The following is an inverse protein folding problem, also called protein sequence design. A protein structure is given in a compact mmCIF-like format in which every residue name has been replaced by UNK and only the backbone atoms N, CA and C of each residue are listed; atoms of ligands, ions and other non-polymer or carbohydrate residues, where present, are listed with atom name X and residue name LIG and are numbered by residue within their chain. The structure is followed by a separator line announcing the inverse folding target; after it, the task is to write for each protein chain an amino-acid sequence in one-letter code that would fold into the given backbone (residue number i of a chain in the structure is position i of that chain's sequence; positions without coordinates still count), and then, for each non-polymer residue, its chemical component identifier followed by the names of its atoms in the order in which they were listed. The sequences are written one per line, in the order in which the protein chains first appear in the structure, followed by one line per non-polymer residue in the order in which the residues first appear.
data_IF_841043125922
#
_entry.id   IF_841043125922
#
_cell.length_a   1.000
_cell.length_b   1.000
_cell.length_c   1.000
_cell.angle_alpha   90.00
_cell.angle_beta   90.00
_cell.angle_gamma   90.00
#
_symmetry.space_group_name_H-M   'P 1'
#
loop_
_entity.id
_entity.type
_entity.pdbx_description
1 polymer ?
#
# COMPACT_ATOMS: atom_id res chain seq x y z
N UNK A 1 -13.47 19.30 -20.21
CA UNK A 1 -12.74 19.40 -21.20
C UNK A 1 -11.41 19.12 -19.93
N UNK A 2 -10.39 18.45 -20.72
CA UNK A 2 -9.19 17.96 -19.12
C UNK A 2 -8.22 18.93 -19.69
N UNK A 3 -7.79 19.70 -18.53
CA UNK A 3 -6.98 20.49 -19.30
C UNK A 3 -5.16 20.74 -19.72
N UNK A 4 -4.49 20.94 -20.40
CA UNK A 4 -2.92 20.48 -20.92
C UNK A 4 -1.96 20.10 -19.94
N UNK A 5 -2.12 21.03 -18.98
CA UNK A 5 -1.52 20.93 -17.47
C UNK A 5 -1.91 19.23 -17.12
N UNK A 6 -2.60 18.65 -16.94
CA UNK A 6 -3.21 17.57 -16.72
C UNK A 6 -2.49 16.63 -17.26
N UNK A 7 -2.64 16.34 -18.58
CA UNK A 7 -2.05 15.38 -19.72
C UNK A 7 -0.44 15.58 -19.16
N UNK A 8 0.47 16.11 -19.09
CA UNK A 8 1.59 16.97 -19.17
C UNK A 8 2.19 16.12 -17.86
N UNK A 9 1.18 16.04 -16.60
CA UNK A 9 1.75 15.40 -15.47
C UNK A 9 1.45 14.11 -15.52
N UNK A 10 0.29 13.53 -16.29
CA UNK A 10 0.74 11.73 -16.59
C UNK A 10 1.87 11.25 -17.13
N UNK A 11 1.94 12.33 -18.80
CA UNK A 11 2.77 11.78 -19.35
C UNK A 11 4.28 11.63 -18.66
N UNK A 12 4.71 12.32 -18.11
CA UNK A 12 5.78 12.36 -16.96
C UNK A 12 5.94 11.09 -16.35
N UNK A 13 4.67 10.95 -15.70
CA UNK A 13 4.87 9.99 -14.65
C UNK A 13 4.88 8.71 -15.18
N UNK A 14 4.21 8.54 -16.58
CA UNK A 14 4.41 7.08 -17.41
C UNK A 14 6.02 6.83 -18.19
N UNK A 15 6.66 8.51 -18.46
CA UNK A 15 7.99 8.01 -18.78
C UNK A 15 8.38 7.57 -17.99
N UNK A 16 8.57 8.01 -16.38
CA UNK A 16 9.62 7.71 -15.37
C UNK A 16 9.33 5.62 -14.95
N UNK A 17 7.96 5.49 -15.04
CA UNK A 17 7.63 4.24 -14.75
C UNK A 17 8.19 3.55 -16.10
N UNK A 18 7.86 3.67 -17.55
CA UNK A 18 8.85 2.80 -18.31
C UNK A 18 10.07 2.37 -18.30
N UNK A 19 10.86 3.76 -17.31
CA UNK A 19 12.18 3.36 -17.18
C UNK A 19 12.19 2.09 -16.56
N UNK A 20 11.39 1.67 -15.77
CA UNK A 20 11.90 0.66 -14.54
C UNK A 20 11.63 -0.67 -15.15
N UNK A 21 10.97 -1.13 -15.99
CA UNK A 21 11.22 -2.15 -17.03
C UNK A 21 11.71 -2.10 -18.11
N UNK A 22 12.50 -2.99 -18.51
CA UNK A 22 13.56 -2.81 -19.92
C UNK A 22 12.56 -3.31 -20.97
N UNK A 23 11.64 -4.27 -20.90
CA UNK A 23 10.27 -4.48 -22.10
C UNK A 23 9.89 -3.78 -22.46
N UNK A 24 9.78 -3.44 -23.93
CA UNK A 24 8.94 -2.76 -24.49
C UNK A 24 7.51 -2.80 -24.76
N UNK A 25 7.21 -4.13 -24.13
CA UNK A 25 5.97 -4.92 -24.12
C UNK A 25 4.89 -4.94 -22.56
N UNK A 26 6.08 -4.40 -21.98
CA UNK A 26 5.35 -3.53 -20.54
C UNK A 26 5.00 -2.32 -20.44
N UNK A 27 5.31 -1.03 -21.90
CA UNK A 27 4.73 -0.43 -21.72
C UNK A 27 3.64 0.41 -21.96
N UNK A 28 2.83 -0.36 -22.77
CA UNK A 28 1.39 -0.35 -22.75
C UNK A 28 0.50 -0.96 -22.21
N UNK A 29 0.94 -1.61 -20.57
CA UNK A 29 0.62 -1.82 -19.81
C UNK A 29 0.31 -1.19 -18.52
N UNK A 30 1.17 -0.51 -18.22
CA UNK A 30 1.88 0.67 -17.47
C UNK A 30 0.80 1.43 -17.88
N UNK A 31 0.95 2.58 -19.04
CA UNK A 31 -0.09 3.06 -19.90
C UNK A 31 -1.40 3.18 -19.37
N UNK A 32 -1.60 1.94 -19.51
CA UNK A 32 -3.27 1.78 -19.48
C UNK A 32 -3.65 1.82 -17.64
N UNK A 33 -2.14 0.95 -17.10
CA UNK A 33 -3.06 1.30 -15.82
C UNK A 33 -2.85 2.88 -15.35
N UNK A 34 -2.16 3.55 -15.38
CA UNK A 34 -2.39 4.99 -15.10
C UNK A 34 -3.39 5.41 -16.01
N UNK A 35 -3.91 5.42 -16.67
CA UNK A 35 -4.97 5.94 -17.16
C UNK A 35 -6.14 5.07 -16.94
N UNK A 36 -6.14 4.08 -15.96
CA UNK A 36 -7.23 3.39 -15.44
C UNK A 36 -7.43 4.09 -13.90
N UNK A 37 -6.14 4.08 -13.16
CA UNK A 37 -6.15 5.02 -12.09
C UNK A 37 -6.74 6.13 -12.53
N UNK A 38 -6.30 6.97 -13.04
CA UNK A 38 -6.98 8.67 -13.42
C UNK A 38 -8.12 8.14 -13.46
N UNK A 39 -8.49 7.50 -14.54
CA UNK A 39 -10.16 7.37 -14.44
C UNK A 39 -10.97 7.15 -13.33
N UNK A 40 -10.88 6.21 -12.69
CA UNK A 40 -11.36 5.43 -11.44
C UNK A 40 -11.21 5.98 -10.13
N UNK A 41 -9.68 6.83 -10.12
CA UNK A 41 -9.38 7.35 -8.16
C UNK A 41 -8.67 8.78 -8.70
N UNK A 42 -9.37 9.32 -10.18
CA UNK A 42 -8.82 10.96 -10.08
C UNK A 42 -7.28 11.22 -9.73
N UNK A 43 -6.14 10.34 -10.28
CA UNK A 43 -5.13 9.87 -9.87
C UNK A 43 -4.10 11.74 -10.04
N UNK A 44 -4.67 12.13 -10.94
CA UNK A 44 -3.92 13.12 -11.67
C UNK A 44 -4.20 14.60 -10.51
N UNK A 45 -5.78 14.72 -10.16
CA UNK A 45 -6.38 15.48 -9.46
C UNK A 45 -5.43 15.27 -8.07
N UNK A 46 -5.10 14.06 -7.41
CA UNK A 46 -4.60 13.53 -6.42
C UNK A 46 -2.79 14.33 -6.19
N UNK A 47 -2.54 13.79 -7.78
CA UNK A 47 -1.17 14.47 -7.53
C UNK A 47 -0.87 15.95 -7.82
N UNK A 48 -1.72 16.59 -8.05
CA UNK A 48 -1.80 18.10 -8.09
C UNK A 48 -2.30 18.51 -6.57
N UNK A 49 -3.11 18.23 -5.67
CA UNK A 49 -3.28 18.55 -4.41
C UNK A 49 -1.96 17.72 -3.56
N UNK A 50 -1.46 16.58 -3.52
CA UNK A 50 -0.70 15.81 -2.94
C UNK A 50 0.52 15.22 -4.17
N UNK A 51 2.06 16.15 -4.05
CA UNK A 51 2.92 15.86 -5.21
C UNK A 51 3.58 14.20 -5.04
N UNK A 52 3.47 13.77 -3.37
CA UNK A 52 4.05 12.85 -2.61
C UNK A 52 3.39 11.68 -3.19
N UNK A 53 2.11 11.43 -4.14
CA UNK A 53 1.26 10.22 -4.83
C UNK A 53 2.31 10.15 -5.67
N UNK A 54 2.67 10.41 -6.54
CA UNK A 54 3.42 10.40 -7.76
C UNK A 54 4.68 9.77 -7.41
N UNK A 55 5.52 10.27 -6.13
CA UNK A 55 6.33 9.38 -5.73
C UNK A 55 6.04 7.69 -5.24
N UNK A 56 4.96 8.11 -4.83
CA UNK A 56 4.32 6.70 -4.19
C UNK A 56 4.19 5.48 -5.15
N UNK A 57 3.55 5.64 -6.36
CA UNK A 57 3.56 5.64 -7.33
C UNK A 57 4.38 4.59 -8.20
N UNK A 58 5.67 5.51 -7.82
CA UNK A 58 6.56 5.36 -8.65
C UNK A 58 7.78 3.97 -8.15
N UNK A 59 7.03 4.29 -6.95
CA UNK A 59 8.06 3.56 -5.96
C UNK A 59 7.56 1.68 -5.15
N UNK A 60 5.83 1.73 -6.00
CA UNK A 60 5.48 0.81 -5.62
C UNK A 60 5.91 -0.11 -7.26
N UNK A 61 5.71 0.69 -8.34
CA UNK A 61 5.97 0.16 -9.73
C UNK A 61 7.61 -0.35 -9.40
N UNK A 62 8.50 0.29 -9.03
CA UNK A 62 9.72 -0.32 -8.48
C UNK A 62 9.81 -1.58 -7.88
N UNK A 63 9.42 -1.48 -6.58
CA UNK A 63 8.90 -3.00 -5.92
C UNK A 63 8.56 -3.94 -6.76
N UNK A 64 7.64 -3.92 -7.52
CA UNK A 64 7.18 -4.73 -8.66
C UNK A 64 8.33 -5.27 -10.00
N UNK A 65 9.04 -4.32 -10.34
CA UNK A 65 9.92 -4.66 -11.29
C UNK A 65 10.87 -5.13 -10.50
N UNK A 66 11.48 -5.19 -9.55
CA UNK A 66 12.37 -5.56 -8.77
C UNK A 66 12.33 -7.48 -8.16
N UNK A 67 10.57 -7.52 -8.20
CA UNK A 67 9.89 -8.96 -7.47
C UNK A 67 9.74 -9.64 -8.97
N UNK A 68 9.06 -8.63 -9.86
CA UNK A 68 8.93 -9.75 -11.04
C UNK A 68 9.43 -9.38 -12.55
N UNK A 69 9.41 -10.23 -13.34
CA UNK A 69 10.36 -9.95 -14.31
C UNK A 69 9.97 -9.18 -15.54
N UNK A 70 8.26 -9.80 -15.68
CA UNK A 70 7.28 -8.47 -16.44
C UNK A 70 6.49 -8.35 -16.28
N UNK A 71 5.54 -6.94 -16.14
CA UNK A 71 4.63 -6.66 -15.82
C UNK A 71 3.31 -7.65 -16.10
N UNK A 72 3.27 -8.18 -17.24
CA UNK A 72 2.44 -9.56 -17.49
C UNK A 72 2.62 -10.59 -16.24
N UNK A 73 3.93 -10.76 -15.42
CA UNK A 73 3.75 -11.85 -14.60
C UNK A 73 3.02 -11.74 -13.49
N UNK A 74 2.20 -10.77 -13.03
CA UNK A 74 1.59 -10.35 -12.47
C UNK A 74 0.19 -10.37 -12.37
N UNK A 75 -0.21 -10.79 -13.29
CA UNK A 75 -1.59 -11.03 -13.89
C UNK A 75 -1.93 -12.25 -13.29
N UNK A 76 -3.05 -12.71 -12.70
CA UNK A 76 -3.68 -13.52 -11.67
C UNK A 76 -3.08 -14.26 -10.64
N UNK A 77 -1.77 -12.92 -10.12
CA UNK A 77 -1.50 -13.56 -8.82
C UNK A 77 -2.03 -12.84 -8.23
N UNK A 78 -2.22 -13.83 -6.64
CA UNK A 78 -2.89 -13.56 -5.67
C UNK A 78 -1.76 -12.78 -4.69
N UNK A 79 -2.29 -11.53 -4.37
CA UNK A 79 -0.80 -10.69 -3.34
C UNK A 79 -1.86 -9.75 -2.62
N UNK A 80 -1.10 -9.96 -1.23
CA UNK A 80 -1.35 -9.43 -0.51
C UNK A 80 -0.43 -8.68 -0.25
N UNK A 81 -1.17 -7.27 0.49
CA UNK A 81 -0.44 -5.76 1.01
C UNK A 81 -0.71 -5.68 2.25
N UNK A 82 -0.37 -5.53 3.13
CA UNK A 82 -0.47 -5.44 5.17
C UNK A 82 -0.20 -4.36 5.39
N UNK A 83 -1.04 -3.08 5.66
CA UNK A 83 -1.19 -1.59 5.88
C UNK A 83 -1.58 -1.78 4.32
N UNK A 84 -2.32 -1.57 3.56
CA UNK A 84 -2.17 -1.48 2.31
C UNK A 84 -2.98 0.34 2.84
N UNK A 85 -2.95 0.46 3.66
CA UNK A 85 -3.74 2.30 3.37
C UNK A 85 -5.27 2.07 3.61
N UNK A 86 -6.17 3.07 3.29
CA UNK A 86 -7.55 3.51 3.57
C UNK A 86 -8.05 4.37 2.21
N UNK A 87 -9.24 4.28 2.05
CA UNK A 87 -9.61 5.11 0.79
C UNK A 87 -10.99 6.50 1.60
N UNK A 88 -10.64 6.03 3.18
CA UNK A 88 -12.07 7.14 3.43
C UNK A 88 -11.36 8.38 4.48
N UNK A 89 -12.06 9.87 4.48
CA UNK A 89 -11.63 10.89 5.61
C UNK A 89 -12.13 10.57 6.76
N UNK A 90 -12.37 9.70 7.33
CA UNK A 90 -12.42 9.26 8.33
C UNK A 90 -11.21 8.20 8.86
N UNK A 91 -10.04 8.36 8.60
CA UNK A 91 -9.17 8.41 8.97
C UNK A 91 -9.52 8.91 10.99
N UNK A 92 -9.43 8.15 11.61
CA UNK A 92 -9.83 8.02 13.14
C UNK A 92 -9.25 9.99 13.54
N UNK A 93 -10.45 10.55 13.58
CA UNK A 93 -10.32 11.83 14.05
C UNK A 93 -9.32 12.89 14.63
N UNK A 94 -8.79 11.44 15.73
CA UNK A 94 -7.84 11.69 16.43
C UNK A 94 -6.90 10.46 16.82
N UNK A 95 -5.96 10.51 16.26
CA UNK A 95 -5.18 9.74 17.43
C UNK A 95 -4.70 10.34 18.37
N UNK A 96 -4.68 9.29 20.04
CA UNK A 96 -4.38 9.92 20.98
C UNK A 96 -3.95 8.62 21.65
N UNK A 97 -2.24 9.24 21.89
CA UNK A 97 -1.74 8.59 23.19
C UNK A 97 -2.41 8.83 24.47
N UNK A 98 -2.36 7.74 25.03
CA UNK A 98 -2.53 7.90 26.74
C UNK A 98 -1.94 7.85 27.21
N UNK A 99 -1.42 9.07 27.82
CA UNK A 99 -0.26 9.13 28.84
C UNK A 99 -0.68 8.99 30.37
N UNK A 100 0.11 9.02 31.32
CA UNK A 100 0.06 9.18 32.89
C UNK A 100 -0.51 10.24 32.97
N UNK A 101 -0.71 11.42 31.89
CA UNK A 101 -1.19 12.48 32.18
C UNK A 101 -2.54 12.98 30.94
N UNK A 102 -2.52 11.66 30.68
CA UNK A 102 -3.98 12.20 30.08
C UNK A 102 -3.94 12.16 29.01
N UNK A 103 -5.02 12.00 28.16
CA UNK A 103 -4.90 12.00 26.44
C UNK A 103 -4.12 12.99 25.47
N UNK A 104 -2.98 12.51 24.75
CA UNK A 104 -2.31 13.33 24.06
C UNK A 104 -3.03 13.22 22.81
N UNK A 105 -3.47 14.41 21.69
CA UNK A 105 -3.73 14.32 20.65
C UNK A 105 -2.14 14.31 19.78
N UNK A 106 -1.86 13.36 19.03
CA UNK A 106 -0.83 13.19 18.15
C UNK A 106 -1.09 13.37 16.76
N UNK A 107 -0.31 14.43 15.99
CA UNK A 107 -0.85 14.68 14.99
C UNK A 107 -1.97 14.90 14.21
N UNK A 108 -2.51 15.31 13.89
CA UNK A 108 -3.84 16.25 13.60
C UNK A 108 -3.51 16.33 12.30
N UNK A 109 -3.14 15.64 10.92
CA UNK A 109 -3.70 16.25 9.38
C UNK A 109 -5.21 17.13 9.74
N UNK A 110 -4.94 18.97 9.96
CA UNK A 110 -5.50 19.61 10.44
C UNK A 110 -6.71 19.64 9.45
N UNK A 111 -6.40 18.82 8.48
CA UNK A 111 -7.29 18.77 6.91
C UNK A 111 -8.29 17.55 6.50
N UNK A 112 -7.83 16.47 7.62
CA UNK A 112 -8.59 15.04 7.00
C UNK A 112 -7.60 14.05 6.89
N UNK A 113 -8.11 13.47 5.72
CA UNK A 113 -7.66 12.04 4.97
C UNK A 113 -6.47 12.30 3.97
N UNK A 114 -5.37 11.85 4.02
CA UNK A 114 -4.11 12.39 2.92
C UNK A 114 -4.27 11.23 1.81
N UNK A 115 -3.84 12.06 0.76
CA UNK A 115 -4.46 10.86 -0.22
C UNK A 115 -2.90 9.81 -0.14
N UNK A 116 -1.75 10.54 0.22
CA UNK A 116 -0.64 9.41 0.46
C UNK A 116 -0.86 7.98 0.71
N UNK A 117 -2.09 8.15 1.79
CA UNK A 117 -2.36 6.97 2.67
C UNK A 117 -3.32 6.10 1.92
N UNK A 118 -3.81 6.47 0.49
CA UNK A 118 -4.86 5.48 -0.12
C UNK A 118 -4.43 4.00 -0.96
N UNK A 119 -4.62 3.11 -0.79
CA UNK A 119 -4.32 1.58 -0.96
C UNK A 119 -4.10 1.55 -2.43
N UNK A 120 -2.98 2.36 -3.24
CA UNK A 120 -2.29 2.59 -4.11
C UNK A 120 -1.72 1.47 -4.89
N UNK A 121 -1.35 0.87 -3.67
CA UNK A 121 -0.53 -0.37 -4.38
C UNK A 121 -1.91 -1.17 -5.01
N UNK A 122 -2.94 -1.88 -3.97
CA UNK A 122 -3.75 -2.35 -4.27
C UNK A 122 -4.32 -2.66 -5.56
N UNK A 123 -4.89 -0.86 -6.03
CA UNK A 123 -5.66 -0.65 -6.63
C UNK A 123 -4.46 -0.45 -8.14
N UNK A 124 -3.15 -0.54 -8.23
CA UNK A 124 -2.29 -0.41 -9.46
C UNK A 124 -2.37 -2.14 -9.45
N UNK A 125 -2.59 -2.63 -8.54
CA UNK A 125 -2.10 -4.42 -8.87
C UNK A 125 -3.60 -4.59 -9.37
N UNK A 126 -4.51 -4.32 -8.99
CA UNK A 126 -6.03 -4.45 -9.57
C UNK A 126 -5.95 -4.41 -11.24
N UNK A 127 -5.44 -3.00 -10.99
CA UNK A 127 -5.51 -2.52 -12.50
C UNK A 127 -4.59 -3.05 -13.64
N UNK A 128 -3.35 -4.22 -12.97
CA UNK A 128 -2.53 -4.64 -13.79
C UNK A 128 -2.83 -6.29 -14.39
N UNK A 129 -4.45 -6.42 -13.20
CA UNK A 129 -4.87 -7.90 -14.01
C UNK A 129 -4.61 -8.94 -12.82
N UNK A 130 -3.68 -8.35 -11.51
CA UNK A 130 -3.92 -9.17 -10.40
C UNK A 130 -4.93 -9.25 -9.53
N UNK A 131 -4.86 -9.97 -8.68
CA UNK A 131 -6.14 -10.37 -7.45
C UNK A 131 -5.34 -10.06 -6.23
N UNK A 132 -5.43 -8.69 -5.81
CA UNK A 132 -5.25 -7.67 -4.46
C UNK A 132 -5.89 -8.14 -3.20
N UNK A 133 -5.20 -8.64 -2.43
CA UNK A 133 -6.56 -8.21 -0.91
C UNK A 133 -5.26 -7.64 -0.20
N UNK A 134 -6.14 -6.37 -0.03
CA UNK A 134 -5.94 -5.24 1.18
C UNK A 134 -6.06 -5.37 2.55
N UNK A 135 -5.34 -5.31 3.37
CA UNK A 135 -5.47 -4.85 4.55
C UNK A 135 -5.06 -4.02 5.59
N UNK A 136 -6.02 -3.28 6.32
CA UNK A 136 -5.51 -1.85 7.04
C UNK A 136 -6.84 -2.11 8.31
N UNK A 137 -6.14 -0.92 8.82
CA UNK A 137 -6.86 -0.45 10.22
C UNK A 137 -7.97 0.70 10.02
N UNK A 138 -8.00 1.00 9.02
CA UNK A 138 -8.69 1.86 8.00
C UNK A 138 -10.04 1.42 7.19
N UNK A 139 -10.44 2.30 7.16
CA UNK A 139 -11.91 1.82 5.85
C UNK A 139 -11.68 1.87 4.28
N UNK A 140 -11.96 0.91 3.78
CA UNK A 140 -11.54 0.63 2.62
C UNK A 140 -13.23 0.16 1.52
N UNK A 141 -14.08 0.78 2.44
CA UNK A 141 -15.29 0.90 1.70
C UNK A 141 -15.43 1.79 0.06
N UNK A 142 -15.64 0.56 -0.62
CA UNK A 142 -15.88 1.24 -2.40
C UNK A 142 -14.41 1.02 -2.96
N UNK A 143 -13.87 0.04 -2.39
CA UNK A 143 -12.72 -0.26 -3.13
C UNK A 143 -12.99 -1.59 -3.80
N UNK A 144 -12.55 -1.83 -5.27
CA UNK A 144 -12.90 -3.15 -6.06
C UNK A 144 -12.18 -4.51 -6.16
N UNK A 145 -11.08 -4.10 -5.38
CA UNK A 145 -10.30 -5.37 -4.99
C UNK A 145 -11.34 -6.04 -3.30
N UNK A 146 -10.53 -7.28 -2.73
CA UNK A 146 -10.65 -7.86 -1.73
C UNK A 146 -10.09 -7.23 -0.53
N UNK A 147 -10.77 -6.92 0.15
CA UNK A 147 -9.85 -6.62 1.79
C UNK A 147 -10.42 -6.90 3.06
N UNK A 148 -9.94 -6.40 3.80
CA UNK A 148 -10.11 -6.44 5.42
C UNK A 148 -9.85 -4.96 6.50
N UNK A 149 -10.86 -5.12 7.52
CA UNK A 149 -10.27 -3.65 7.95
C UNK A 149 -9.48 -4.51 9.37
N UNK A 150 -8.56 -4.33 9.63
CA UNK A 150 -7.78 -5.06 10.65
C UNK A 150 -7.16 -4.38 11.60
N UNK A 151 -7.00 -4.55 12.82
CA UNK A 151 -6.30 -3.81 13.78
C UNK A 151 -4.78 -4.84 13.69
N UNK A 152 -4.32 -4.75 12.81
CA UNK A 152 -2.75 -4.97 12.67
C UNK A 152 -1.47 -5.26 14.08
N UNK A 153 -2.03 -4.30 15.05
CA UNK A 153 -1.33 -3.90 16.36
C UNK A 153 -1.71 -5.22 17.57
N UNK A 154 -2.71 -6.18 16.62
CA UNK A 154 -2.66 -7.50 17.65
C UNK A 154 -1.97 -9.29 16.98
N UNK A 155 -1.91 -9.74 18.11
CA UNK A 155 -1.09 -10.96 17.84
C UNK A 155 -2.24 -11.70 17.38
N UNK A 156 -1.81 -12.30 16.05
CA UNK A 156 -3.28 -13.07 14.99
C UNK A 156 -3.65 -12.57 14.53
N UNK A 157 -3.72 -11.43 13.81
CA UNK A 157 -4.75 -10.48 13.37
C UNK A 157 -4.79 -10.90 11.90
N UNK A 158 -4.25 -11.85 11.44
CA UNK A 158 -3.92 -11.68 10.23
C UNK A 158 -4.39 -13.59 10.05
N UNK A 159 -5.04 -14.60 11.28
CA UNK A 159 -4.90 -15.84 11.55
C UNK A 159 -6.01 -16.36 10.56
N UNK A 160 -7.17 -15.34 9.88
CA UNK A 160 -8.20 -15.56 9.61
C UNK A 160 -8.33 -16.31 7.60
N UNK A 161 -6.67 -15.71 7.27
CA UNK A 161 -6.74 -16.27 6.23
C UNK A 161 -5.50 -17.22 6.06
N UNK A 162 -6.18 -17.64 5.00
CA UNK A 162 -5.89 -19.39 4.56
C UNK A 162 -4.13 -19.21 4.64
N UNK A 163 -3.50 -20.93 5.10
CA UNK A 163 -1.92 -20.67 4.79
C UNK A 163 -2.00 -21.13 3.39
N UNK A 164 -0.58 -20.74 2.89
CA UNK A 164 0.02 -20.54 1.68
C UNK A 164 -0.97 -20.27 0.71
N UNK A 165 -1.83 -19.07 0.48
CA UNK A 165 -3.31 -18.97 -0.28
C UNK A 165 -2.14 -17.68 -0.81
N UNK A 166 -1.35 -17.40 -0.95
CA UNK A 166 -0.66 -16.29 -1.61
C UNK A 166 0.55 -16.04 -2.83
N UNK A 167 0.59 -16.19 -4.05
CA UNK A 167 1.98 -15.78 -4.30
C UNK A 167 3.14 -14.50 -4.19
N UNK A 168 2.48 -13.58 -3.41
CA UNK A 168 3.38 -12.62 -3.03
C UNK A 168 2.82 -11.66 -1.81
N UNK A 169 3.27 -11.65 -0.99
CA UNK A 169 3.08 -10.47 0.07
C UNK A 169 3.89 -9.42 0.14
N UNK A 170 3.54 -8.48 0.49
CA UNK A 170 4.21 -7.20 1.34
C UNK A 170 3.69 -6.50 2.27
N UNK A 171 4.60 -6.14 2.98
CA UNK A 171 4.11 -4.73 4.15
C UNK A 171 4.45 -3.65 3.86
N UNK A 172 3.91 -2.44 3.89
CA UNK A 172 4.48 -1.16 3.67
C UNK A 172 3.83 -0.02 4.66
N UNK A 173 4.62 0.98 5.04
CA UNK A 173 4.70 2.08 5.74
C UNK A 173 4.11 1.19 7.63
N UNK A 174 3.81 0.27 7.94
CA UNK A 174 2.82 0.30 8.92
C UNK A 174 4.00 0.27 10.21
N UNK A 175 5.39 0.05 10.19
CA UNK A 175 5.87 0.08 11.48
C UNK A 175 6.56 1.94 11.38
N UNK A 176 6.58 2.36 10.15
CA UNK A 176 6.69 3.96 10.00
C UNK A 176 5.20 5.03 10.11
N UNK A 177 4.30 4.31 10.46
CA UNK A 177 3.39 5.08 10.44
C UNK A 177 2.99 5.68 11.52
N UNK A 178 2.61 7.13 11.05
CA UNK A 178 2.39 7.92 12.52
C UNK A 178 1.48 7.76 13.79
N UNK A 179 0.60 6.63 13.14
CA UNK A 179 0.00 5.73 13.74
C UNK A 179 0.05 4.73 14.72
N UNK A 180 0.83 3.97 14.17
CA UNK A 180 1.42 2.26 14.84
C UNK A 180 2.72 3.33 15.67
N UNK A 181 3.81 3.70 15.47
CA UNK A 181 4.27 4.75 16.16
C UNK A 181 3.75 5.12 17.22
N UNK A 182 2.63 5.87 17.06
CA UNK A 182 0.92 6.94 18.55
C UNK A 182 0.63 5.41 19.28
N UNK A 183 0.31 4.32 18.69
CA UNK A 183 -0.52 3.26 19.45
C UNK A 183 0.88 2.58 20.06
N UNK A 184 2.00 1.90 19.79
CA UNK A 184 3.43 1.70 19.99
C UNK A 184 4.83 2.16 20.68
N UNK A 185 4.43 3.55 21.46
CA UNK A 185 5.86 4.14 21.63
C UNK A 185 6.33 3.11 21.97
N UNK A 186 7.28 1.95 22.75
CA UNK A 186 7.78 1.22 23.06
C UNK A 186 8.41 0.41 21.70
N UNK A 187 9.90 0.53 21.36
CA UNK A 187 10.78 -0.46 20.35
C UNK A 187 10.22 -1.77 20.70
N UNK A 188 10.30 -2.14 21.94
CA UNK A 188 9.96 -3.72 22.45
C UNK A 188 8.76 -3.99 21.62
N UNK A 189 7.73 -3.37 21.60
CA UNK A 189 6.36 -3.68 21.41
C UNK A 189 6.26 -3.66 19.84
N UNK A 190 7.01 -2.66 19.23
CA UNK A 190 7.12 -2.82 18.27
C UNK A 190 7.52 -3.64 17.55
N UNK A 191 8.61 -4.17 17.67
CA UNK A 191 9.37 -5.24 17.62
C UNK A 191 8.75 -6.77 17.71
N UNK A 192 8.09 -6.91 18.45
CA UNK A 192 7.10 -8.17 19.08
C UNK A 192 5.98 -7.88 17.35
N UNK A 193 5.25 -6.73 17.32
CA UNK A 193 4.12 -6.90 16.45
C UNK A 193 5.11 -7.39 14.72
N UNK A 194 6.31 -6.71 14.72
CA UNK A 194 7.17 -6.80 13.81
C UNK A 194 7.29 -8.73 13.10
N UNK A 195 7.66 -9.38 14.54
CA UNK A 195 8.45 -10.71 14.54
C UNK A 195 6.51 -11.58 14.39
N UNK A 196 5.32 -10.93 14.64
CA UNK A 196 4.42 -11.16 14.47
C UNK A 196 4.07 -10.98 12.56
N UNK A 197 3.80 -10.15 12.55
CA UNK A 197 4.32 -10.15 10.91
C UNK A 197 5.01 -10.60 9.79
N UNK A 198 6.06 -10.89 10.29
CA UNK A 198 6.88 -11.56 9.86
C UNK A 198 6.83 -13.20 9.30
N UNK A 199 5.98 -13.60 10.93
CA UNK A 199 5.60 -14.79 10.73
C UNK A 199 4.52 -15.52 10.00
N UNK A 200 3.33 -14.04 10.09
CA UNK A 200 2.01 -14.52 9.23
C UNK A 200 2.73 -13.63 7.38
N UNK A 201 3.53 -13.19 7.25
CA UNK A 201 3.88 -13.32 6.23
C UNK A 201 4.34 -14.31 5.73
N UNK A 202 5.45 -15.06 6.17
CA UNK A 202 5.84 -16.74 6.01
C UNK A 202 4.43 -17.66 6.15
N UNK A 203 3.56 -17.48 7.07
CA UNK A 203 2.56 -18.54 7.19
C UNK A 203 1.50 -18.55 5.69
N UNK A 204 1.57 -17.69 5.04
CA UNK A 204 0.55 -16.95 4.09
C UNK A 204 1.43 -16.97 2.79
N UNK A 205 2.51 -16.93 2.63
CA UNK A 205 3.37 -17.03 0.98
C UNK A 205 2.90 -18.61 0.95
N UNK A 206 2.60 -18.78 -0.44
CA UNK A 206 2.88 -20.38 -1.18
C UNK A 206 4.16 -21.05 -1.19
N UNK A 207 4.40 -22.14 -1.40
CA UNK A 207 6.05 -22.52 -1.18
C UNK A 207 6.80 -21.85 -2.33
N UNK A 208 6.41 -21.44 -3.74
CA UNK A 208 7.14 -20.59 -4.45
C UNK A 208 7.20 -19.03 -4.81
N UNK A 209 6.06 -18.65 -3.12
CA UNK A 209 5.62 -17.12 -3.08
C UNK A 209 6.91 -16.10 -2.90
N UNK A 210 6.70 -15.25 -3.27
CA UNK A 210 7.65 -13.89 -3.02
C UNK A 210 7.16 -12.87 -2.11
N UNK A 211 8.82 -12.49 -1.62
CA UNK A 211 8.40 -11.36 -0.49
C UNK A 211 8.55 -10.03 -1.55
N UNK A 212 7.92 -9.35 -1.65
CA UNK A 212 7.94 -8.33 -2.59
C UNK A 212 8.69 -6.98 -1.83
N UNK A 213 8.25 -6.58 -0.60
CA UNK A 213 8.84 -5.97 0.67
C UNK A 213 8.38 -6.33 1.89
N UNK A 214 8.88 -6.20 2.87
CA UNK A 214 8.75 -6.22 4.18
C UNK A 214 8.98 -5.00 5.18
N UNK A 215 8.38 -4.15 5.74
CA UNK A 215 8.79 -2.90 7.05
C UNK A 215 9.24 -3.95 7.83
N UNK A 216 8.85 -5.00 8.08
CA UNK A 216 8.84 -6.20 9.00
C UNK A 216 10.23 -6.16 9.57
N UNK A 217 10.79 -6.46 8.15
CA UNK A 217 12.21 -6.97 7.84
C UNK A 217 13.41 -6.12 8.13
N UNK A 218 13.36 -5.18 8.21
CA UNK A 218 13.82 -3.12 8.05
C UNK A 218 13.56 -3.02 9.48
N UNK A 219 12.92 -3.08 10.36
CA UNK A 219 12.43 -3.06 11.73
C UNK A 219 13.26 -4.06 12.57
N UNK A 220 13.53 -5.48 11.93
CA UNK A 220 14.42 -6.34 12.57
C UNK A 220 15.44 -6.42 12.85
N UNK A 221 16.05 -6.16 11.79
CA UNK A 221 17.65 -5.45 11.71
C UNK A 221 17.99 -4.53 12.39
#
# INVERSE_FOLDING_TARGET
MRTSSSNNKQKRLVTKLNRLWKDEQDRLPIANTIEALDTRYDLTGKMKKEPGVAEIIVQMFARLANSFERVSSIRNKRILDIACGSNTSRAPASLFITTPFGRKTIGRSSKGYTAQFEPWFCRMLFELGADPVGVDFGDLEREVFEYYQVDLGKIGALDFLPDHSFDAVQDSRLFGSPEFTAQFPNRADRLKIAQEIKRQEQRLLKENGIFIHSDADALLR
#
